data_IF_292210473566
#
_entry.id   IF_292210473566
#
_cell.length_a   1.000
_cell.length_b   1.000
_cell.length_c   1.000
_cell.angle_alpha   90.00
_cell.angle_beta   90.00
_cell.angle_gamma   90.00
#
_symmetry.space_group_name_H-M   'P 1'
#
loop_
_entity.id
_entity.type
_entity.pdbx_description
1 polymer ?
#
# COMPACT_ATOMS: atom_id res chain seq x y z
N UNK A 1 -38.59 -8.98 37.54
CA UNK A 1 -38.53 -9.43 36.11
C UNK A 1 -39.08 -8.49 34.65
N UNK A 2 -38.25 -7.42 34.58
CA UNK A 2 -39.32 -6.34 33.70
C UNK A 2 -38.88 -6.24 32.44
N UNK A 3 -39.95 -6.57 31.32
CA UNK A 3 -39.86 -6.16 30.21
C UNK A 3 -39.66 -5.01 29.77
N UNK A 4 -38.81 -4.78 28.96
CA UNK A 4 -38.12 -3.43 28.18
C UNK A 4 -37.55 -3.73 27.07
N UNK A 5 -38.82 -3.35 25.67
CA UNK A 5 -38.06 -3.42 24.45
C UNK A 5 -37.61 -1.56 24.28
N UNK A 6 -37.20 -1.69 22.98
CA UNK A 6 -36.81 -0.54 22.52
C UNK A 6 -36.84 0.98 22.93
N UNK A 7 -35.32 1.67 22.42
CA UNK A 7 -35.17 2.84 21.74
C UNK A 7 -33.50 3.39 22.01
N UNK A 8 -33.28 3.74 21.13
CA UNK A 8 -31.76 4.72 21.07
C UNK A 8 -30.33 3.79 20.57
N UNK A 9 -30.00 4.40 19.53
CA UNK A 9 -29.47 4.89 18.32
C UNK A 9 -27.90 5.75 19.06
N UNK A 10 -26.91 5.54 18.72
CA UNK A 10 -25.42 6.15 18.55
C UNK A 10 -25.12 7.07 19.72
N UNK A 11 -23.71 6.26 19.98
CA UNK A 11 -22.72 7.36 19.36
C UNK A 11 -21.44 6.25 18.56
N UNK A 12 -22.01 6.25 17.54
CA UNK A 12 -20.35 6.16 16.92
C UNK A 12 -19.61 7.25 16.76
N UNK A 13 -18.48 7.09 18.11
CA UNK A 13 -17.44 7.73 18.27
C UNK A 13 -15.99 7.32 17.66
N UNK A 14 -15.55 8.59 17.13
CA UNK A 14 -14.92 7.94 15.71
C UNK A 14 -13.51 8.00 15.95
N UNK A 15 -13.41 6.80 16.93
CA UNK A 15 -11.31 6.18 16.81
C UNK A 15 -11.10 6.10 14.84
N UNK A 16 -10.64 6.94 15.02
CA UNK A 16 -9.81 7.26 13.89
C UNK A 16 -9.75 7.37 12.43
N UNK A 17 -10.44 7.92 12.00
CA UNK A 17 -10.20 7.94 10.67
C UNK A 17 -8.29 7.79 10.54
N UNK A 18 -7.95 6.69 10.51
CA UNK A 18 -6.79 5.50 9.73
C UNK A 18 -6.68 6.70 8.61
N UNK A 19 -5.85 7.49 7.53
CA UNK A 19 -5.98 7.75 6.19
C UNK A 19 -5.80 6.42 5.69
N UNK A 20 -7.24 6.11 5.14
CA UNK A 20 -7.21 4.70 4.03
C UNK A 20 -6.15 5.06 3.44
N UNK A 21 -5.73 3.81 2.66
CA UNK A 21 -4.67 3.85 1.95
C UNK A 21 -4.84 4.91 0.53
N UNK A 22 -5.98 5.71 1.03
CA UNK A 22 -6.61 6.05 -0.79
C UNK A 22 -6.16 7.15 -0.63
N UNK A 23 -5.07 8.07 0.14
CA UNK A 23 -4.69 9.22 0.11
C UNK A 23 -3.33 9.77 -0.32
N UNK A 24 -2.76 8.47 -0.59
CA UNK A 24 -1.28 8.48 -1.44
C UNK A 24 -1.01 7.60 -2.84
N UNK A 25 -1.70 6.80 -3.16
CA UNK A 25 -1.95 6.05 -4.42
C UNK A 25 -3.06 6.52 -4.75
N UNK A 26 -3.86 6.73 -6.29
CA UNK A 26 -4.80 6.45 -6.98
C UNK A 26 -5.41 5.47 -6.67
N UNK A 27 -6.69 5.89 -6.22
CA UNK A 27 -7.73 4.12 -6.01
C UNK A 27 -7.96 3.45 -7.35
N UNK A 28 -7.80 4.39 -8.50
CA UNK A 28 -8.04 3.47 -9.99
C UNK A 28 -6.67 2.58 -10.38
N UNK A 29 -5.67 3.19 -9.38
CA UNK A 29 -4.07 2.38 -9.92
C UNK A 29 -4.28 1.24 -9.35
N UNK A 30 -4.63 1.45 -7.97
CA UNK A 30 -4.50 0.02 -7.08
C UNK A 30 -5.49 -0.74 -6.99
N UNK A 31 -6.75 -0.14 -7.61
CA UNK A 31 -7.61 -1.30 -7.91
C UNK A 31 -7.24 -2.58 -9.44
N UNK A 32 -6.68 -1.60 -10.10
CA UNK A 32 -6.33 -1.92 -11.52
C UNK A 32 -4.88 -2.64 -11.69
N UNK A 33 -4.69 -4.26 -11.28
CA UNK A 33 -3.07 -4.96 -11.05
C UNK A 33 -2.12 -4.54 -11.94
N UNK A 34 -2.66 -4.39 -13.54
CA UNK A 34 -2.11 -4.19 -14.48
C UNK A 34 -1.27 -2.87 -14.63
N UNK A 35 -1.88 -1.73 -14.23
CA UNK A 35 -1.78 -0.56 -13.71
C UNK A 35 -0.19 -0.50 -12.42
N UNK A 36 -0.59 -1.59 -11.31
CA UNK A 36 -0.03 -1.61 -9.78
C UNK A 36 1.43 -2.19 -10.58
N UNK A 37 1.58 -3.17 -11.25
CA UNK A 37 2.57 -4.23 -12.05
C UNK A 37 3.52 -3.17 -12.63
N UNK A 38 2.64 -2.07 -13.48
CA UNK A 38 3.77 -1.28 -14.51
C UNK A 38 4.15 -0.25 -13.53
N UNK A 39 3.75 0.22 -12.24
CA UNK A 39 4.17 1.07 -11.53
C UNK A 39 5.32 0.51 -10.54
N UNK A 40 5.68 -1.40 -9.73
CA UNK A 40 5.98 -1.46 -9.12
C UNK A 40 7.14 -1.67 -10.02
N UNK A 41 7.20 -2.15 -11.38
CA UNK A 41 8.04 -2.16 -12.57
C UNK A 41 9.28 -1.11 -12.13
N UNK A 42 8.23 -0.21 -12.61
CA UNK A 42 9.23 1.30 -12.86
C UNK A 42 10.03 1.70 -11.68
N UNK A 43 9.60 1.38 -10.79
CA UNK A 43 9.79 1.43 -9.14
C UNK A 43 11.72 0.65 -8.96
N UNK A 44 11.11 -0.37 -9.56
CA UNK A 44 12.09 -1.63 -8.79
C UNK A 44 13.46 -1.04 -10.38
N UNK A 45 13.20 -0.54 -11.17
CA UNK A 45 14.17 0.24 -12.14
C UNK A 45 15.03 1.04 -11.68
N UNK A 46 13.77 2.32 -10.99
CA UNK A 46 15.16 3.17 -10.69
C UNK A 46 15.49 3.18 -9.26
N UNK A 47 15.42 1.79 -8.39
CA UNK A 47 16.18 1.40 -7.16
C UNK A 47 17.45 0.77 -8.01
N UNK A 48 16.79 -0.37 -8.51
CA UNK A 48 17.90 -1.13 -9.16
C UNK A 48 19.38 -0.20 -9.85
N UNK A 49 19.14 1.08 -10.51
CA UNK A 49 19.99 1.90 -11.13
C UNK A 49 20.65 2.58 -10.16
N UNK A 50 20.26 3.26 -8.91
CA UNK A 50 20.67 3.53 -8.08
C UNK A 50 21.93 2.72 -6.79
N UNK A 51 21.37 1.29 -6.78
CA UNK A 51 21.82 -0.23 -5.81
C UNK A 51 22.72 -0.97 -6.89
N UNK A 52 22.68 -0.96 -8.36
CA UNK A 52 23.58 -1.43 -9.24
C UNK A 52 22.77 -3.27 -9.29
N UNK A 53 21.42 -3.59 -8.98
CA UNK A 53 20.55 -4.70 -8.35
C UNK A 53 19.32 -4.44 -9.09
N UNK A 54 19.31 -3.89 -10.88
CA UNK A 54 18.21 -4.15 -11.55
C UNK A 54 17.47 -5.02 -11.28
N UNK A 55 18.21 -6.34 -11.75
CA UNK A 55 17.87 -7.16 -12.30
C UNK A 55 17.16 -7.86 -11.20
N UNK A 56 17.80 -8.65 -9.85
CA UNK A 56 17.26 -8.69 -9.02
C UNK A 56 15.81 -8.15 -8.59
N UNK A 57 15.78 -7.16 -8.44
CA UNK A 57 14.63 -6.34 -7.75
C UNK A 57 13.06 -6.17 -9.21
N UNK A 58 13.58 -6.04 -10.01
CA UNK A 58 12.85 -6.98 -11.41
C UNK A 58 12.23 -7.93 -11.44
N UNK A 59 13.15 -8.63 -11.21
CA UNK A 59 12.56 -10.10 -11.32
C UNK A 59 12.15 -10.55 -10.34
N UNK A 60 12.19 -10.28 -9.13
CA UNK A 60 11.43 -10.32 -7.77
C UNK A 60 9.72 -9.65 -8.54
N UNK A 61 9.52 -8.90 -8.58
CA UNK A 61 8.59 -7.97 -9.08
C UNK A 61 7.66 -9.26 -9.68
N UNK A 62 8.46 -9.55 -10.80
CA UNK A 62 7.75 -10.58 -12.01
C UNK A 62 7.37 -11.88 -11.15
N UNK A 63 8.22 -12.44 -10.65
CA UNK A 63 8.14 -13.22 -9.80
C UNK A 63 6.61 -13.55 -9.11
N UNK A 64 6.68 -12.67 -8.20
CA UNK A 64 5.33 -12.30 -7.74
C UNK A 64 4.38 -12.31 -7.89
N UNK A 65 4.12 -11.50 -9.05
CA UNK A 65 2.76 -11.56 -10.02
C UNK A 65 2.77 -12.71 -10.35
N UNK A 66 3.66 -13.07 -11.21
CA UNK A 66 3.77 -14.58 -11.98
C UNK A 66 3.39 -15.44 -10.84
N UNK A 67 3.61 -15.53 -9.89
CA UNK A 67 3.09 -16.69 -8.56
C UNK A 67 1.26 -16.47 -8.52
N UNK A 68 0.96 -15.87 -8.39
CA UNK A 68 -0.77 -15.03 -8.00
C UNK A 68 -1.48 -14.96 -9.40
N UNK A 69 -1.02 -14.87 -10.26
CA UNK A 69 -1.70 -14.59 -11.88
C UNK A 69 -2.59 -15.85 -11.79
N UNK A 70 -2.94 -16.44 -11.26
CA UNK A 70 -4.28 -17.74 -11.37
C UNK A 70 -4.94 -17.38 -10.42
N UNK A 71 -5.03 -16.71 -9.39
CA UNK A 71 -6.12 -16.31 -7.87
C UNK A 71 -6.76 -15.78 -8.48
N UNK A 72 -8.22 -16.85 -8.04
CA UNK A 72 -9.30 -16.15 -8.46
C UNK A 72 -10.40 -15.97 -6.97
N UNK A 73 -9.51 -15.82 -5.79
CA UNK A 73 -9.96 -15.20 -4.64
C UNK A 73 -10.10 -13.98 -4.41
N UNK A 74 -10.89 -13.16 -4.39
CA UNK A 74 -11.26 -11.75 -4.09
C UNK A 74 -10.66 -10.83 -2.94
N UNK A 75 -10.50 -11.49 -1.89
CA UNK A 75 -10.26 -10.76 -1.36
C UNK A 75 -8.92 -10.93 -0.88
N UNK A 76 -8.17 -12.37 -1.19
CA UNK A 76 -6.88 -12.33 -1.28
C UNK A 76 -6.10 -11.81 -2.41
N UNK A 77 -6.46 -11.22 -3.47
CA UNK A 77 -6.39 -10.66 -4.96
C UNK A 77 -6.19 -8.83 -3.99
N UNK A 78 -7.03 -8.75 -3.17
CA UNK A 78 -6.98 -7.41 -2.73
C UNK A 78 -5.95 -7.20 -1.97
N UNK A 79 -5.55 -7.86 -1.08
CA UNK A 79 -5.29 -7.83 -0.21
C UNK A 79 -3.72 -8.03 -0.97
N UNK A 80 -3.29 -8.84 -2.06
CA UNK A 80 -2.18 -8.57 -2.19
C UNK A 80 -1.59 -6.94 -2.90
N UNK A 81 -2.70 -6.54 -3.50
CA UNK A 81 -2.41 -5.02 -4.36
C UNK A 81 -2.31 -3.99 -2.85
N UNK A 82 -3.19 -4.26 -2.05
CA UNK A 82 -2.86 -3.60 -0.63
C UNK A 82 -1.45 -3.39 0.03
N UNK A 83 -1.08 -4.75 -0.09
CA UNK A 83 0.47 -5.38 0.38
C UNK A 83 1.63 -4.76 -0.88
N UNK A 84 1.53 -4.73 -2.51
CA UNK A 84 1.68 -4.45 -2.86
C UNK A 84 1.81 -2.82 -3.34
N UNK A 85 0.61 -1.94 -3.07
CA UNK A 85 0.83 -0.34 -2.75
C UNK A 85 1.55 -0.13 -1.63
N UNK A 86 1.21 -1.05 -0.21
CA UNK A 86 2.19 -0.60 0.90
C UNK A 86 4.09 -0.66 0.32
N UNK A 87 4.14 -1.75 -0.04
CA UNK A 87 5.61 -1.79 -0.38
C UNK A 87 6.05 -0.51 -1.51
N UNK A 88 4.66 -0.32 -2.22
CA UNK A 88 5.88 1.00 -2.85
C UNK A 88 5.64 2.41 -2.12
N UNK A 89 4.50 2.71 -1.08
CA UNK A 89 4.64 3.84 -0.42
C UNK A 89 5.84 3.94 0.48
N UNK A 90 6.09 2.50 1.05
CA UNK A 90 7.30 2.65 1.91
C UNK A 90 8.17 3.04 1.09
N UNK A 91 8.60 2.61 0.13
CA UNK A 91 9.58 2.71 -0.81
C UNK A 91 9.65 4.28 -1.18
N UNK A 92 8.37 5.02 -1.44
CA UNK A 92 8.45 6.50 -1.73
C UNK A 92 8.88 7.35 -0.24
N UNK A 93 8.64 7.15 0.98
CA UNK A 93 8.51 7.65 1.85
C UNK A 93 9.75 7.73 2.33
N UNK A 94 10.73 6.42 2.25
CA UNK A 94 12.24 6.22 2.87
C UNK A 94 12.59 7.08 1.32
N UNK A 95 13.01 7.22 0.14
CA UNK A 95 13.24 8.09 -0.60
C UNK A 95 13.01 9.42 -0.58
N UNK A 96 11.52 10.03 0.05
CA UNK A 96 11.28 11.32 0.28
C UNK A 96 11.94 11.86 1.70
N UNK A 97 12.02 11.50 2.44
CA UNK A 97 13.32 11.14 3.53
C UNK A 97 14.56 11.41 3.50
N UNK A 98 15.37 10.82 2.49
CA UNK A 98 16.82 10.71 1.88
C UNK A 98 17.06 11.96 1.05
N UNK A 99 15.72 12.27 0.50
CA UNK A 99 15.99 13.83 -0.56
C UNK A 99 15.61 15.26 0.69
N UNK A 100 14.73 15.20 1.29
CA UNK A 100 14.52 16.36 2.13
C UNK A 100 15.74 17.13 3.58
N UNK A 101 16.32 15.88 3.52
CA UNK A 101 17.56 16.13 4.73
C UNK A 101 17.06 16.81 6.09
N UNK A 102 16.04 16.67 6.47
CA UNK A 102 15.03 17.10 7.55
C UNK A 102 15.02 15.74 8.71
N UNK A 103 15.92 15.54 8.94
CA UNK A 103 16.08 15.02 10.42
C UNK A 103 14.74 15.41 10.93
N UNK A 104 13.44 15.47 11.29
CA UNK A 104 12.47 15.46 12.13
C UNK A 104 13.29 15.20 13.27
N UNK A 105 14.22 16.56 14.06
CA UNK A 105 14.46 16.28 15.41
C UNK A 105 13.57 16.13 15.99
N UNK A 106 13.33 15.44 16.57
CA UNK A 106 12.33 15.37 17.97
C UNK A 106 12.66 16.73 18.97
N UNK A 107 12.07 17.48 18.93
CA UNK A 107 11.95 18.77 19.95
C UNK A 107 11.13 18.13 20.79
N UNK A 108 11.36 17.72 21.94
CA UNK A 108 11.03 17.77 23.37
C UNK A 108 10.48 16.33 24.26
#
# INVERSE_FOLDING_TARGET
MIVQDYQNQEPFEPSCIMPSLQTSLPPELANNAIRLYRECLRRAKYIGSKQHNTELLVGMVRQQFKKHMHETNADKIQKLKDDAARGLINHMLHESEKITGRKFSQSS
#
